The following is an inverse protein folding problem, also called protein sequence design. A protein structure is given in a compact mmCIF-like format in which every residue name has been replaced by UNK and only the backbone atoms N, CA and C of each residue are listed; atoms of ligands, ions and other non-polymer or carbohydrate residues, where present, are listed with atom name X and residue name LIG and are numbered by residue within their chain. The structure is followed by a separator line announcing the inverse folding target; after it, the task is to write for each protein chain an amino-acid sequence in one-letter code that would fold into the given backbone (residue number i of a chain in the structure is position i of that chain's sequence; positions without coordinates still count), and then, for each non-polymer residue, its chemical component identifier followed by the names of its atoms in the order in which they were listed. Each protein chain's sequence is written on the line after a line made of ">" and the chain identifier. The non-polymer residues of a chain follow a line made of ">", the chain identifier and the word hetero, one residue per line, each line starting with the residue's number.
data_IF_975631701698
#
_entry.id   IF_975631701698
#
_cell.length_a   1.000
_cell.length_b   1.000
_cell.length_c   1.000
_cell.angle_alpha   90.00
_cell.angle_beta   90.00
_cell.angle_gamma   90.00
#
_symmetry.space_group_name_H-M   'P 1'
#
loop_
_entity.id
_entity.type
_entity.pdbx_description
1 polymer ?
#
# COMPACT_ATOMS: atom_id res chain seq x y z
N UNK A 1 -3.70 10.29 10.54
CA UNK A 1 -3.57 11.61 9.36
C UNK A 1 -1.97 10.82 8.59
N UNK A 2 -2.36 11.30 6.95
CA UNK A 2 -1.71 10.69 6.16
C UNK A 2 -0.31 11.96 5.91
N UNK A 3 0.69 11.45 6.47
CA UNK A 3 1.94 12.70 5.87
C UNK A 3 2.62 12.66 4.43
N UNK A 4 2.06 14.16 4.00
CA UNK A 4 2.29 14.92 2.39
C UNK A 4 3.75 14.74 2.34
N UNK A 5 4.60 13.42 1.93
CA UNK A 5 5.91 13.70 1.57
C UNK A 5 6.02 14.26 -0.15
N UNK A 6 5.61 13.58 -0.73
CA UNK A 6 5.85 14.62 -2.13
C UNK A 6 4.21 14.44 -2.47
N UNK A 7 4.16 15.75 -3.29
CA UNK A 7 2.89 15.85 -4.05
C UNK A 7 2.30 16.22 -4.89
N UNK A 8 2.07 15.75 -5.86
CA UNK A 8 1.75 15.87 -6.97
C UNK A 8 0.59 16.60 -7.15
N UNK A 9 -0.08 16.73 -8.72
CA UNK A 9 -1.50 17.22 -9.21
C UNK A 9 -2.94 16.47 -8.72
N UNK A 10 -2.70 15.05 -8.70
CA UNK A 10 -4.16 14.19 -8.71
C UNK A 10 -3.50 13.36 -7.14
N UNK A 11 -2.50 13.02 -6.68
CA UNK A 11 -2.20 12.14 -5.62
C UNK A 11 -0.65 12.66 -4.99
N UNK A 12 -0.72 12.52 -3.64
CA UNK A 12 0.66 12.80 -3.10
C UNK A 12 0.80 11.21 -2.86
N UNK A 13 2.26 11.40 -2.07
CA UNK A 13 3.00 9.77 -1.50
C UNK A 13 3.06 10.17 0.08
N UNK A 14 2.69 9.30 0.40
CA UNK A 14 2.76 9.18 2.26
C UNK A 14 3.67 8.02 2.52
N UNK A 15 4.78 8.59 3.43
CA UNK A 15 5.52 7.11 4.03
C UNK A 15 4.17 6.06 4.54
N UNK A 16 4.62 4.72 4.52
CA UNK A 16 4.13 3.38 4.89
C UNK A 16 4.01 3.54 6.36
N UNK A 17 2.85 3.39 7.09
CA UNK A 17 2.38 2.86 8.49
C UNK A 17 2.05 1.79 8.41
N UNK A 18 2.19 1.04 9.21
CA UNK A 18 1.95 -0.09 10.03
C UNK A 18 0.47 -0.26 10.19
N UNK A 19 -0.28 0.60 10.54
CA UNK A 19 -1.90 0.92 10.60
C UNK A 19 -2.51 0.59 9.22
N UNK A 20 -1.47 0.74 8.28
CA UNK A 20 -2.60 0.27 6.71
C UNK A 20 -3.00 -1.05 6.32
N UNK A 21 -2.08 -1.85 7.17
CA UNK A 21 -1.65 -3.66 6.78
C UNK A 21 -3.25 -4.27 6.26
N UNK A 22 -4.13 -3.60 7.22
CA UNK A 22 -5.19 -4.21 7.18
C UNK A 22 -5.96 -4.07 5.13
N UNK A 23 -5.62 -2.62 4.81
CA UNK A 23 -5.93 -2.43 3.21
C UNK A 23 -5.53 -3.30 2.32
N UNK A 24 -4.02 -3.34 2.52
CA UNK A 24 -3.57 -4.16 1.46
C UNK A 24 -3.38 -5.73 1.45
N UNK A 25 -3.39 -6.36 2.82
CA UNK A 25 -4.29 -7.33 3.26
C UNK A 25 -5.87 -7.84 2.37
N UNK A 26 -6.44 -6.84 2.05
CA UNK A 26 -7.71 -6.78 1.44
C UNK A 26 -7.40 -6.80 -0.13
N UNK A 27 -6.96 -5.81 -0.49
CA UNK A 27 -6.32 -5.96 -2.05
C UNK A 27 -5.31 -7.11 -2.19
N UNK A 28 -4.49 -7.58 -1.44
CA UNK A 28 -3.46 -8.76 -1.72
C UNK A 28 -4.94 -10.08 -1.89
N UNK A 29 -5.99 -10.29 -1.64
CA UNK A 29 -7.18 -11.23 -1.10
C UNK A 29 -8.12 -10.77 -2.02
N UNK A 30 -8.30 -9.94 -2.92
CA UNK A 30 -8.84 -9.65 -4.50
C UNK A 30 -8.37 -10.37 -5.53
N UNK A 31 -9.05 -10.96 -6.24
CA UNK A 31 -8.49 -11.66 -7.30
C UNK A 31 -8.42 -10.91 -8.54
N UNK A 32 -9.31 -9.60 -8.42
CA UNK A 32 -8.88 -8.90 -9.88
C UNK A 32 -7.52 -8.13 -9.23
N UNK A 33 -7.21 -7.84 -7.97
CA UNK A 33 -5.84 -6.85 -7.90
C UNK A 33 -5.05 -8.29 -7.80
N UNK A 34 -4.80 -9.05 -7.65
CA UNK A 34 -3.38 -9.67 -7.63
C UNK A 34 -3.54 -10.51 -8.55
N UNK A 35 -4.12 -10.74 -9.52
CA UNK A 35 -4.28 -10.99 -10.95
C UNK A 35 -3.41 -10.33 -12.01
N UNK A 36 -3.74 -8.97 -11.68
CA UNK A 36 -2.75 -7.79 -12.17
C UNK A 36 -1.45 -7.85 -11.84
N UNK A 37 -1.46 -7.73 -10.60
CA UNK A 37 -0.08 -8.09 -9.47
C UNK A 37 0.89 -8.83 -10.02
N UNK A 38 0.33 -10.48 -10.70
CA UNK A 38 0.60 -11.45 -10.82
C UNK A 38 1.41 -12.27 -9.60
N UNK A 39 0.31 -12.37 -8.75
CA UNK A 39 0.51 -12.54 -7.09
C UNK A 39 -0.66 -13.68 -7.38
N UNK A 40 -0.95 -14.05 -7.91
CA UNK A 40 -2.12 -15.34 -7.95
C UNK A 40 -1.60 -16.04 -7.05
N UNK A 41 -0.09 -17.12 -7.20
CA UNK A 41 0.27 -17.90 -7.17
C UNK A 41 0.78 -17.76 -4.85
N UNK A 42 0.22 -16.49 -4.90
CA UNK A 42 0.65 -16.63 -3.42
C UNK A 42 -0.44 -16.43 -2.59
N UNK A 43 0.02 -16.84 -1.47
CA UNK A 43 -1.45 -16.75 -0.03
C UNK A 43 -0.76 -15.91 0.78
N UNK A 44 -1.35 -14.51 0.55
CA UNK A 44 -1.19 -13.59 1.47
C UNK A 44 -1.77 -14.03 3.15
N UNK A 45 -1.27 -14.44 3.98
CA UNK A 45 -2.27 -14.19 5.03
C UNK A 45 -2.10 -12.43 6.10
N UNK A 46 -2.85 -12.35 7.14
CA UNK A 46 -2.71 -10.88 7.89
C UNK A 46 -1.33 -10.58 8.62
N UNK A 47 -1.02 -11.54 9.10
CA UNK A 47 0.29 -11.79 9.28
C UNK A 47 1.53 -11.28 8.59
N UNK A 48 1.77 -12.30 7.74
CA UNK A 48 2.76 -11.95 6.57
C UNK A 48 2.75 -10.52 5.39
N UNK A 49 1.31 -9.68 5.87
CA UNK A 49 1.18 -8.61 5.29
C UNK A 49 1.82 -7.49 6.25
N UNK A 50 1.87 -8.19 7.23
CA UNK A 50 2.23 -6.96 8.58
C UNK A 50 3.54 -6.77 8.38
N UNK A 51 4.50 -8.05 8.34
CA UNK A 51 5.76 -8.44 8.29
C UNK A 51 6.10 -7.66 7.27
N UNK A 52 5.53 -7.50 6.06
CA UNK A 52 5.95 -7.35 4.66
C UNK A 52 6.04 -5.55 5.25
N UNK A 53 4.83 -4.84 5.39
CA UNK A 53 4.60 -3.67 5.55
C UNK A 53 5.85 -2.82 6.21
N UNK A 54 5.67 -3.51 7.71
CA UNK A 54 7.53 -3.12 8.77
C UNK A 54 8.45 -3.68 7.96
N UNK A 55 8.97 -4.07 6.86
CA UNK A 55 9.78 -4.10 6.47
C UNK A 55 10.10 -3.10 5.35
N UNK A 56 8.87 -3.03 4.31
CA UNK A 56 8.79 -1.76 3.33
C UNK A 56 8.96 -0.46 3.71
N UNK A 57 8.20 0.27 5.01
CA UNK A 57 8.22 1.16 6.01
C UNK A 57 9.66 1.84 6.14
N UNK A 58 10.14 1.01 6.29
CA UNK A 58 11.92 1.15 6.02
C UNK A 58 12.52 1.58 5.36
N UNK A 59 12.06 1.77 4.02
CA UNK A 59 12.42 1.53 3.03
C UNK A 59 12.20 2.51 1.92
N UNK A 60 12.59 2.71 0.47
CA UNK A 60 11.57 3.67 -0.20
C UNK A 60 10.33 3.59 -0.86
N UNK A 61 9.72 3.08 0.18
CA UNK A 61 8.18 2.91 -0.60
C UNK A 61 7.43 3.86 0.31
N UNK A 62 6.20 4.10 -0.39
CA UNK A 62 5.36 4.83 -0.13
C UNK A 62 3.77 4.44 -0.47
N UNK A 63 2.81 4.80 0.56
CA UNK A 63 1.66 4.68 0.00
C UNK A 63 1.08 6.40 -1.28
N UNK A 64 0.49 5.87 -2.07
CA UNK A 64 -0.46 7.01 -3.00
C UNK A 64 -2.01 7.26 -2.51
N UNK A 65 -2.09 7.96 -2.59
CA UNK A 65 -3.00 8.72 -1.51
C UNK A 65 -3.68 9.72 -2.72
N UNK A 66 -4.85 9.73 -3.05
CA UNK A 66 -5.91 10.59 -3.64
C UNK A 66 -5.79 12.10 -2.94
N UNK A 67 -5.47 13.05 -4.02
CA UNK A 67 -5.58 14.56 -3.23
C UNK A 67 -6.79 15.00 -2.87
N UNK A 68 -7.88 14.35 -3.50
CA UNK A 68 -9.24 15.34 -3.57
C UNK A 68 -10.13 13.94 -2.48
N UNK A 69 -9.74 12.87 -2.32
CA UNK A 69 -10.77 12.35 -0.97
C UNK A 69 -9.48 12.24 0.03
N UNK A 70 -8.66 11.94 0.03
CA UNK A 70 -7.39 11.56 0.97
C UNK A 70 -7.36 10.03 1.65
N UNK A 71 -7.69 9.66 0.47
CA UNK A 71 -8.06 8.03 0.49
C UNK A 71 -6.61 6.93 -0.21
N UNK A 72 -6.42 6.39 0.33
CA UNK A 72 -5.04 5.46 0.00
C UNK A 72 -5.57 4.62 -1.13
N UNK A 73 -5.01 5.00 -2.90
CA UNK A 73 -5.37 3.71 -3.65
C UNK A 73 -4.16 3.33 -4.59
N UNK A 74 -2.93 2.46 -3.52
CA UNK A 74 -2.32 2.11 -4.11
C UNK A 74 -0.94 2.49 -3.17
N UNK A 75 0.30 1.41 -3.34
CA UNK A 75 1.70 2.05 -2.76
C UNK A 75 2.94 1.38 -4.28
N UNK A 76 3.85 2.86 -4.02
CA UNK A 76 4.78 2.37 -4.94
C UNK A 76 6.47 2.34 -4.05
N UNK A 77 7.43 1.96 -4.72
CA UNK A 77 8.88 1.68 -4.05
C UNK A 77 9.09 0.88 -5.44
N UNK A 78 10.95 0.72 -4.87
CA UNK A 78 11.47 -0.48 -4.86
C UNK A 78 11.84 -1.15 -4.60
#
# INVERSE_FOLDING_TARGET
>A
MLAKKLVGEKCYLSPYEPEYSDLFYEWLNDLEVIFTLTLINKTISHFIEKENMLRLCKEHNYLIVDNKSDKIIGGCGF
#
